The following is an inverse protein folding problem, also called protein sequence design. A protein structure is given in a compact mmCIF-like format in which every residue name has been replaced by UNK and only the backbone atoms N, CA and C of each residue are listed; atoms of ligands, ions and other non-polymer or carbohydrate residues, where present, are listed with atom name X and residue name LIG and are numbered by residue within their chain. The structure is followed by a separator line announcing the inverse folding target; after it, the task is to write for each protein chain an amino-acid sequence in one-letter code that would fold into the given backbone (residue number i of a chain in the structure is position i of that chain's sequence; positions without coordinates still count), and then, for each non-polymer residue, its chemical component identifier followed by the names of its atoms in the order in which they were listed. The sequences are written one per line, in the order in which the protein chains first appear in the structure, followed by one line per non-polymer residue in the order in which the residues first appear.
data_IF_610950220404
#
_entry.id   IF_610950220404
#
_cell.length_a   1.000
_cell.length_b   1.000
_cell.length_c   1.000
_cell.angle_alpha   90.00
_cell.angle_beta   90.00
_cell.angle_gamma   90.00
#
_symmetry.space_group_name_H-M   'P 1'
#
loop_
_entity.id
_entity.type
_entity.pdbx_description
1 polymer ?
#
# COMPACT_ATOMS: atom_id res chain seq x y z
N UNK A 1 -5.67 1.57 -17.49
CA UNK A 1 -4.75 0.86 -16.29
C UNK A 1 -3.63 0.80 -16.23
N UNK A 2 -3.12 -0.10 -17.54
CA UNK A 2 -1.85 -0.67 -17.99
C UNK A 2 -1.16 0.83 -17.98
N UNK A 3 -1.21 1.68 -18.34
CA UNK A 3 -0.22 2.99 -18.52
C UNK A 3 -0.54 3.79 -16.77
N UNK A 4 -1.02 3.39 -16.09
CA UNK A 4 -1.01 3.80 -14.71
C UNK A 4 -0.50 3.20 -13.63
N UNK A 5 -0.24 1.67 -13.83
CA UNK A 5 0.63 0.82 -13.55
C UNK A 5 2.09 1.58 -13.97
N UNK A 6 2.40 1.74 -15.20
CA UNK A 6 3.78 2.09 -15.89
C UNK A 6 4.00 3.43 -15.19
N UNK A 7 3.24 4.57 -15.14
CA UNK A 7 3.71 5.81 -14.16
C UNK A 7 3.84 5.25 -12.63
N UNK A 8 2.90 4.75 -12.15
CA UNK A 8 3.29 4.60 -10.42
C UNK A 8 5.20 3.45 -10.55
N UNK A 9 5.32 2.91 -11.32
CA UNK A 9 6.40 2.19 -11.48
C UNK A 9 7.50 2.76 -11.74
N UNK A 10 7.68 3.68 -13.12
CA UNK A 10 8.55 4.76 -12.59
C UNK A 10 8.53 5.53 -11.49
N UNK A 11 7.58 5.87 -10.93
CA UNK A 11 7.83 6.80 -9.37
C UNK A 11 8.71 6.01 -8.57
N UNK A 12 8.33 4.27 -8.25
CA UNK A 12 8.67 3.58 -7.68
C UNK A 12 10.00 3.86 -7.73
N UNK A 13 10.78 3.72 -8.86
CA UNK A 13 11.71 3.41 -9.26
C UNK A 13 12.92 4.48 -8.56
N UNK A 14 11.94 5.66 -8.83
CA UNK A 14 12.97 6.92 -8.13
C UNK A 14 12.26 8.00 -7.74
N UNK A 15 11.61 7.70 -6.56
CA UNK A 15 10.33 8.63 -5.99
C UNK A 15 11.07 9.65 -5.32
N UNK A 16 11.39 10.84 -6.45
CA UNK A 16 11.73 12.54 -5.73
C UNK A 16 10.51 13.03 -5.56
N UNK A 17 10.61 13.86 -4.25
CA UNK A 17 9.40 14.93 -3.83
C UNK A 17 8.44 15.49 -4.12
N UNK A 18 9.00 15.86 -5.82
CA UNK A 18 8.58 16.70 -6.87
C UNK A 18 7.38 15.81 -7.81
N UNK A 19 8.40 14.45 -7.85
CA UNK A 19 6.97 13.35 -8.86
C UNK A 19 6.48 13.04 -7.68
N UNK A 20 6.19 13.16 -6.64
CA UNK A 20 5.53 12.12 -5.59
C UNK A 20 4.48 13.46 -5.51
N UNK A 21 4.73 14.56 -5.68
CA UNK A 21 3.77 15.91 -5.18
C UNK A 21 2.69 16.18 -6.34
N UNK A 22 3.85 15.97 -7.55
CA UNK A 22 2.43 15.80 -8.83
C UNK A 22 2.09 14.71 -9.33
N UNK A 23 2.44 13.52 -8.45
CA UNK A 23 1.99 12.14 -8.64
C UNK A 23 0.70 12.23 -8.01
N UNK A 24 0.96 12.54 -6.80
CA UNK A 24 -0.50 11.96 -5.59
C UNK A 24 -0.66 13.64 -4.90
N UNK A 25 -2.00 13.04 -4.47
CA UNK A 25 -3.09 14.13 -3.62
C UNK A 25 -2.39 14.32 -2.47
N UNK A 26 -2.33 15.56 -2.07
CA UNK A 26 -1.64 15.94 -0.62
C UNK A 26 -2.01 15.26 0.30
N UNK A 27 -3.82 14.75 0.29
CA UNK A 27 -4.72 14.41 1.45
C UNK A 27 -4.38 12.71 0.96
N UNK A 28 -3.79 12.16 -0.33
CA UNK A 28 -3.81 11.05 -0.78
C UNK A 28 -3.24 10.06 0.10
N UNK A 29 -3.44 8.60 -0.23
CA UNK A 29 -2.48 7.38 0.31
C UNK A 29 -2.38 5.93 -0.09
N UNK A 30 -1.37 4.92 0.29
CA UNK A 30 -0.92 3.66 -0.04
C UNK A 30 -1.88 3.07 0.91
N UNK A 31 -2.99 1.86 0.81
CA UNK A 31 -3.10 1.33 1.50
C UNK A 31 -2.33 -0.31 1.32
N UNK A 32 -1.71 -1.25 2.42
CA UNK A 32 -1.30 -2.30 2.47
C UNK A 32 -2.26 -3.28 3.58
N UNK A 33 -2.97 -3.87 3.02
CA UNK A 33 -4.32 -4.67 3.37
C UNK A 33 -4.24 -3.43 4.22
N UNK A 34 -4.43 -3.55 6.13
CA UNK A 34 -4.96 -2.82 7.18
C UNK A 34 -3.88 -1.46 7.31
N UNK A 35 -2.96 -1.36 6.50
CA UNK A 35 -1.55 -0.61 7.36
C UNK A 35 -1.54 0.57 6.16
N UNK A 36 -1.85 1.70 6.48
CA UNK A 36 -2.13 3.05 5.66
C UNK A 36 -0.48 3.17 5.65
N UNK A 37 -0.26 4.03 4.66
CA UNK A 37 1.61 5.20 4.55
C UNK A 37 1.26 5.89 3.62
N UNK A 38 1.77 7.25 3.65
CA UNK A 38 1.78 8.24 2.99
C UNK A 38 2.37 8.15 1.41
N UNK A 39 1.77 8.51 0.32
CA UNK A 39 2.95 8.43 -0.48
C UNK A 39 4.07 8.97 -0.45
N UNK A 40 4.52 9.93 0.56
CA UNK A 40 5.61 10.48 0.26
C UNK A 40 6.66 9.84 1.45
N UNK A 41 6.23 8.50 1.76
CA UNK A 41 7.01 7.49 2.81
C UNK A 41 7.75 6.79 1.68
N UNK A 42 7.49 6.61 0.31
CA UNK A 42 7.95 5.81 -0.69
C UNK A 42 9.22 5.92 -0.64
N UNK A 43 9.81 6.98 -0.29
CA UNK A 43 11.12 7.39 -0.82
C UNK A 43 12.05 6.51 0.48
N UNK A 44 11.38 7.01 2.10
CA UNK A 44 12.06 5.93 3.00
C UNK A 44 11.49 4.73 2.93
N UNK A 45 10.93 4.45 2.20
CA UNK A 45 10.68 2.95 2.17
C UNK A 45 11.29 1.83 1.12
N UNK A 46 11.77 2.50 0.02
CA UNK A 46 13.11 2.47 -0.89
C UNK A 46 14.17 2.16 -0.12
N UNK A 47 14.45 3.25 0.55
CA UNK A 47 15.80 3.29 1.10
C UNK A 47 15.84 1.64 2.27
N UNK A 48 14.99 2.07 3.00
CA UNK A 48 14.92 0.51 3.80
C UNK A 48 14.68 -0.37 3.04
N UNK A 49 14.13 -0.88 2.11
CA UNK A 49 14.28 -2.20 1.16
C UNK A 49 15.80 -2.70 0.96
N UNK A 50 16.41 -1.43 0.24
CA UNK A 50 17.55 -1.41 -0.44
C UNK A 50 18.63 -1.77 0.92
N UNK A 51 18.52 -1.09 1.72
CA UNK A 51 19.47 -1.38 2.82
C UNK A 51 19.06 -3.16 3.16
N UNK A 52 17.73 -3.96 3.06
CA UNK A 52 17.74 -5.41 2.94
C UNK A 52 17.95 -5.73 1.35
N UNK A 53 18.90 -5.50 0.97
CA UNK A 53 19.08 -6.21 -0.38
C UNK A 53 17.98 -6.49 -1.61
N UNK A 54 16.71 -5.32 -1.39
CA UNK A 54 16.51 -5.16 -2.42
C UNK A 54 17.23 -4.68 -3.85
N UNK A 55 16.82 -5.34 -5.10
CA UNK A 55 17.37 -5.05 -6.57
C UNK A 55 16.15 -4.30 -7.15
N UNK A 56 15.32 -4.75 -7.11
CA UNK A 56 13.52 -4.22 -8.32
C UNK A 56 12.20 -4.24 -7.16
N UNK A 57 11.79 -3.39 -7.14
CA UNK A 57 10.18 -3.65 -6.83
C UNK A 57 9.25 -3.48 -7.83
N UNK A 58 7.94 -4.10 -8.16
CA UNK A 58 7.08 -3.60 -8.81
C UNK A 58 5.71 -3.88 -9.28
N UNK A 59 4.92 -3.15 -9.32
CA UNK A 59 3.21 -3.07 -9.44
C UNK A 59 2.47 -3.25 -10.35
N UNK A 60 1.44 -4.42 -10.21
CA UNK A 60 0.44 -4.88 -11.28
C UNK A 60 -0.54 -4.47 -10.97
N UNK A 61 -1.39 -5.05 -11.69
CA UNK A 61 -3.10 -5.20 -11.68
C UNK A 61 -3.37 -6.56 -10.42
N UNK A 62 -2.00 -7.28 -10.39
CA UNK A 62 -2.48 -8.72 -8.92
C UNK A 62 -1.20 -8.62 -8.32
N UNK A 63 -0.98 -7.54 -8.26
CA UNK A 63 -0.14 -7.13 -6.54
C UNK A 63 1.29 -6.59 -6.71
N UNK A 64 1.77 -6.35 -5.68
CA UNK A 64 3.25 -5.90 -5.47
C UNK A 64 4.34 -6.78 -5.19
N UNK A 65 5.44 -7.07 -5.92
CA UNK A 65 6.65 -7.95 -6.19
C UNK A 65 7.86 -6.72 -6.16
N UNK A 66 8.21 -7.49 -5.02
CA UNK A 66 9.87 -7.21 -4.68
C UNK A 66 10.78 -8.37 -4.93
N UNK A 67 11.67 -7.67 -5.79
CA UNK A 67 12.90 -8.99 -5.92
C UNK A 67 14.26 -8.46 -5.42
N UNK A 68 14.55 -9.37 -4.06
CA UNK A 68 16.27 -9.46 -3.33
C UNK A 68 17.02 -9.69 -4.41
N UNK A 69 18.11 -10.02 -3.99
CA UNK A 69 19.39 -10.87 -4.53
C UNK A 69 18.98 -12.19 -4.62
N UNK A 70 18.38 -12.76 -3.45
CA UNK A 70 18.38 -14.05 -3.12
C UNK A 70 16.85 -15.05 -3.24
N UNK A 71 15.81 -13.83 -3.20
CA UNK A 71 14.46 -14.54 -3.08
C UNK A 71 13.68 -13.54 -3.74
N UNK A 72 12.42 -13.85 -3.76
CA UNK A 72 11.15 -12.45 -4.22
C UNK A 72 10.33 -12.96 -3.13
N UNK A 73 9.70 -11.50 -2.58
CA UNK A 73 8.66 -11.55 -2.25
C UNK A 73 7.13 -10.92 -3.18
N UNK A 74 6.46 -11.71 -3.21
CA UNK A 74 5.23 -11.76 -3.92
C UNK A 74 3.98 -11.43 -3.04
N UNK A 75 3.55 -9.90 -3.15
CA UNK A 75 2.19 -9.86 -2.46
C UNK A 75 1.17 -9.63 -2.99
N UNK A 76 0.89 -11.10 -3.55
CA UNK A 76 -0.19 -11.14 -4.77
C UNK A 76 -2.00 -10.57 -4.05
N UNK A 77 -2.50 -9.97 -5.14
CA UNK A 77 -3.84 -9.77 -4.22
C UNK A 77 -4.32 -8.40 -5.37
N UNK A 78 -5.49 -8.03 -5.02
CA UNK A 78 -6.12 -7.09 -5.90
C UNK A 78 -5.63 -5.78 -5.57
N UNK A 79 -5.14 -4.86 -6.86
CA UNK A 79 -4.57 -3.84 -6.66
C UNK A 79 -5.57 -2.74 -7.19
N UNK A 80 -5.98 -1.96 -6.13
CA UNK A 80 -7.20 -0.84 -6.90
C UNK A 80 -6.35 0.69 -6.96
N UNK A 81 -6.78 1.42 -8.16
CA UNK A 81 -6.05 3.13 -7.64
C UNK A 81 -7.36 3.67 -8.40
N UNK A 82 -7.56 4.58 -7.35
CA UNK A 82 -8.57 5.85 -7.46
C UNK A 82 -7.96 7.06 -7.16
N UNK A 83 -8.32 7.34 -8.59
CA UNK A 83 -7.91 8.31 -9.50
C UNK A 83 -8.75 9.69 -9.28
N UNK A 84 -8.40 10.89 -8.82
CA UNK A 84 -8.87 11.96 -9.14
C UNK A 84 -8.80 13.31 -9.90
N UNK A 85 -7.98 14.20 -9.94
CA UNK A 85 -7.07 15.43 -10.37
C UNK A 85 -5.61 14.42 -10.56
N UNK A 86 -4.87 14.07 -9.25
CA UNK A 86 -3.79 13.05 -9.24
C UNK A 86 -4.64 11.50 -8.52
N UNK A 87 -3.61 10.77 -8.36
CA UNK A 87 -3.65 9.77 -7.79
C UNK A 87 -4.24 9.93 -6.20
N UNK A 88 -5.47 9.40 -5.52
CA UNK A 88 -6.02 9.83 -4.38
C UNK A 88 -5.65 8.47 -3.80
N UNK A 89 -5.88 7.42 -4.04
CA UNK A 89 -5.28 6.00 -3.10
C UNK A 89 -4.80 5.26 -3.83
N UNK A 90 -3.83 4.44 -3.73
CA UNK A 90 -3.86 2.86 -3.83
C UNK A 90 -3.81 1.90 -2.91
N UNK A 91 -4.71 1.02 -3.33
CA UNK A 91 -5.08 0.04 -2.36
C UNK A 91 -4.57 -1.24 -2.77
N UNK A 92 -3.94 -2.43 -1.85
CA UNK A 92 -3.40 -3.00 -2.46
C UNK A 92 -3.76 -4.48 -1.00
N UNK A 93 -4.60 -5.08 -1.75
CA UNK A 93 -5.26 -6.52 -0.72
C UNK A 93 -4.47 -7.46 -1.03
N UNK A 94 -4.09 -7.98 -0.54
CA UNK A 94 -2.87 -9.39 -0.91
C UNK A 94 -2.79 -10.55 -0.08
N UNK A 95 -2.42 -11.42 -0.34
CA UNK A 95 -1.76 -12.95 0.43
C UNK A 95 -0.34 -12.74 0.64
N UNK A 96 0.42 -12.56 1.33
CA UNK A 96 2.01 -12.59 1.43
C UNK A 96 2.22 -13.72 0.93
N UNK A 97 3.20 -14.04 0.03
CA UNK A 97 4.19 -15.57 -0.48
C UNK A 97 5.66 -15.60 -0.46
N UNK A 98 6.30 -16.50 -0.23
CA UNK A 98 7.88 -15.72 -0.19
C UNK A 98 8.16 -17.05 -0.95
N UNK A 99 8.97 -17.03 -2.18
CA UNK A 99 9.87 -17.91 -2.97
C UNK A 99 11.26 -18.62 -1.99
N UNK A 100 10.25 -19.55 -0.93
CA UNK A 100 11.71 -20.10 0.02
C UNK A 100 11.59 -19.49 1.09
N UNK A 101 12.21 -20.15 2.16
CA UNK A 101 12.74 -19.46 3.91
C UNK A 101 13.59 -18.71 3.77
N UNK A 102 14.50 -18.05 2.95
CA UNK A 102 15.27 -17.16 3.11
C UNK A 102 14.71 -15.70 3.50
N UNK A 103 13.34 -15.09 3.07
CA UNK A 103 12.69 -14.10 2.76
C UNK A 103 12.11 -13.96 4.45
N UNK A 104 11.91 -14.53 5.02
CA UNK A 104 10.89 -14.74 6.02
C UNK A 104 11.45 -13.57 7.64
N UNK A 105 13.32 -13.26 7.59
CA UNK A 105 13.53 -12.50 8.06
C UNK A 105 12.89 -11.03 7.54
N UNK A 106 13.28 -10.92 5.98
CA UNK A 106 12.88 -9.62 5.51
C UNK A 106 11.56 -9.31 5.90
N UNK A 107 10.60 -10.08 5.32
CA UNK A 107 9.40 -10.05 5.87
C UNK A 107 9.29 -9.44 6.90
N UNK A 108 9.69 -10.17 7.64
CA UNK A 108 9.50 -9.30 9.21
C UNK A 108 9.84 -8.04 9.46
N UNK A 109 10.54 -8.00 9.18
CA UNK A 109 11.44 -6.26 9.34
C UNK A 109 10.25 -5.12 8.58
N UNK A 110 10.54 -5.76 7.34
CA UNK A 110 9.35 -4.57 6.29
C UNK A 110 7.80 -5.02 7.02
N UNK A 111 6.90 -5.73 7.81
CA UNK A 111 6.12 -5.53 8.31
C UNK A 111 6.09 -4.51 9.28
N UNK A 112 7.75 -4.54 10.20
CA UNK A 112 7.67 -4.05 11.26
C UNK A 112 7.79 -2.39 11.11
N UNK A 113 8.48 -2.32 10.15
CA UNK A 113 8.40 -1.27 9.80
C UNK A 113 6.89 -0.18 9.14
N UNK A 114 5.99 -0.69 8.51
CA UNK A 114 5.15 -0.58 7.71
C UNK A 114 4.07 -0.65 8.92
N UNK A 115 4.19 -0.99 9.88
CA UNK A 115 3.71 -0.42 11.39
C UNK A 115 3.67 0.62 11.97
N UNK A 116 4.99 1.06 12.03
CA UNK A 116 5.99 2.28 12.27
C UNK A 116 5.27 3.14 11.16
N UNK A 117 5.32 3.02 10.08
CA UNK A 117 4.72 4.09 9.08
C UNK A 117 2.82 4.34 9.27
N UNK A 118 2.10 3.21 9.47
CA UNK A 118 0.77 3.27 9.83
C UNK A 118 0.51 4.53 11.14
N UNK A 119 1.46 4.21 12.44
CA UNK A 119 0.91 5.06 13.39
C UNK A 119 1.48 6.47 12.90
N UNK A 120 2.76 6.66 12.24
CA UNK A 120 2.53 7.85 11.97
C UNK A 120 2.00 8.63 11.06
N UNK A 121 1.07 8.08 9.86
CA UNK A 121 0.12 8.25 8.84
C UNK A 121 -0.97 8.94 9.68
N UNK A 122 -1.53 8.04 10.94
CA UNK A 122 -2.69 8.79 11.95
C UNK A 122 -2.39 9.71 12.41
N UNK A 123 -1.34 9.93 13.16
CA UNK A 123 -0.92 10.92 13.78
C UNK A 123 -0.44 12.40 13.27
N UNK A 124 -0.20 12.28 11.71
CA UNK A 124 0.38 13.69 11.11
C UNK A 124 -1.11 14.03 9.82
N UNK A 125 -1.80 12.87 9.92
CA UNK A 125 -3.53 13.17 8.30
C UNK A 125 -4.03 13.85 10.16
N UNK A 126 -4.56 14.61 9.78
CA UNK A 126 -6.03 15.19 10.08
C UNK A 126 -6.91 14.49 9.34
N UNK A 127 -7.37 13.15 10.70
CA UNK A 127 -8.19 12.31 9.53
C UNK A 127 -9.59 12.77 9.34
N UNK A 128 -9.67 13.27 8.05
CA UNK A 128 -11.04 13.85 7.58
C UNK A 128 -11.99 12.32 7.53
N UNK A 129 -12.39 11.84 8.47
CA UNK A 129 -13.04 10.94 8.64
C UNK A 129 -13.58 10.67 7.79
N UNK A 130 -14.51 11.56 7.44
CA UNK A 130 -15.92 11.60 6.65
C UNK A 130 -15.50 11.23 5.39
N UNK A 131 -14.06 11.45 4.82
CA UNK A 131 -13.63 11.50 3.50
C UNK A 131 -13.62 9.74 3.25
N UNK A 132 -12.94 9.22 4.57
CA UNK A 132 -12.61 7.94 4.22
C UNK A 132 -14.11 7.06 4.58
N UNK A 133 -15.01 7.32 5.25
CA UNK A 133 -16.44 6.30 5.62
C UNK A 133 -17.34 7.21 4.07
N UNK A 134 -17.18 8.37 3.25
CA UNK A 134 -17.74 8.55 2.31
C UNK A 134 -17.23 7.29 0.78
N UNK A 135 -15.70 7.30 0.95
CA UNK A 135 -15.06 6.40 0.03
C UNK A 135 -15.24 4.74 -0.09
N UNK A 136 -16.02 4.42 1.04
CA UNK A 136 -16.50 3.07 1.30
C UNK A 136 -17.65 3.37 1.27
N UNK A 137 -18.82 3.31 0.53
CA UNK A 137 -20.13 3.76 1.38
C UNK A 137 -20.95 2.99 2.21
N UNK A 138 -21.36 2.92 2.77
CA UNK A 138 -21.99 2.63 3.92
C UNK A 138 -23.05 1.21 3.28
N UNK A 139 -23.05 1.12 2.40
CA UNK A 139 -23.64 -0.06 1.36
C UNK A 139 -22.59 -0.98 1.45
N UNK A 140 -21.31 -0.98 1.43
CA UNK A 140 -20.31 -2.38 1.59
C UNK A 140 -19.88 -2.36 2.71
N UNK A 141 -20.56 -1.74 3.82
CA UNK A 141 -20.69 -2.27 5.36
C UNK A 141 -21.82 -2.64 5.64
N UNK A 142 -22.53 -2.81 5.46
CA UNK A 142 -23.84 -3.40 5.69
C UNK A 142 -23.79 -5.17 5.95
N UNK A 143 -22.80 -5.54 5.02
CA UNK A 143 -22.40 -7.32 5.51
C UNK A 143 -22.16 -7.52 6.53
N UNK A 144 -21.66 -6.58 7.31
CA UNK A 144 -21.12 -6.25 8.45
C UNK A 144 -21.97 -6.49 9.72
N UNK A 145 -22.85 -5.25 9.69
CA UNK A 145 -24.34 -5.28 10.01
C UNK A 145 -25.35 -6.36 10.14
N UNK A 146 -25.36 -7.14 9.41
CA UNK A 146 -26.00 -8.26 9.03
C UNK A 146 -25.31 -9.39 9.48
N UNK A 147 -24.64 -9.26 9.58
CA UNK A 147 -23.47 -10.56 10.68
C UNK A 147 -23.62 -10.14 12.16
N UNK A 148 -23.69 -9.15 12.48
CA UNK A 148 -23.92 -9.04 13.98
C UNK A 148 -25.62 -9.18 14.38
N UNK A 149 -26.06 -8.79 13.57
CA UNK A 149 -27.75 -8.90 13.76
C UNK A 149 -28.40 -10.53 13.80
N UNK A 150 -28.13 -11.31 12.99
CA UNK A 150 -28.42 -12.64 13.04
C UNK A 150 -27.43 -13.41 14.04
N UNK A 151 -26.46 -13.08 15.05
CA UNK A 151 -26.14 -13.59 16.13
C UNK A 151 -27.26 -13.61 17.38
N UNK A 152 -28.26 -13.75 16.96
CA UNK A 152 -29.76 -13.94 18.28
C UNK A 152 -30.10 -14.37 17.50
N UNK A 153 -30.64 -16.04 18.00
CA UNK A 153 -31.38 -17.36 18.46
C UNK A 153 -31.04 -18.65 18.86
#
# INVERSE_FOLDING_TARGET
MERVFQRINELLKNPRLEDLTAAFEDDGYIRMNRVYISPFSIKQLLIKLVGMGLVSWQMNSNGLFFQFRTFRLKFHGSVNVVMRQRIFCIEIDFDPSIDGGAGIPVLKELESYLKGCDALFFMTYAIDIDKEILQNPLSESFDFLHRKSFVKK
#
